data_IF_567359813571
#
_entry.id   IF_567359813571
#
_cell.length_a   1.000
_cell.length_b   1.000
_cell.length_c   1.000
_cell.angle_alpha   90.00
_cell.angle_beta   90.00
_cell.angle_gamma   90.00
#
_symmetry.space_group_name_H-M   'P 1'
#
loop_
_entity.id
_entity.type
_entity.pdbx_description
1 polymer ?
#
# COMPACT_ATOMS: atom_id res chain seq x y z
N UNK A 1 9.20 -19.23 22.47
CA UNK A 1 7.77 -19.61 22.14
C UNK A 1 7.40 -17.74 22.05
N UNK A 2 7.22 -17.85 20.60
CA UNK A 2 6.67 -16.55 20.32
C UNK A 2 5.36 -15.92 20.65
N UNK A 3 4.97 -14.91 21.32
CA UNK A 3 3.73 -14.48 21.88
C UNK A 3 2.56 -14.34 20.81
N UNK A 4 1.89 -14.83 20.53
CA UNK A 4 0.58 -14.54 19.90
C UNK A 4 0.58 -13.61 19.02
N UNK A 5 0.60 -12.31 20.19
CA UNK A 5 0.75 -10.54 19.69
C UNK A 5 1.67 -10.48 19.09
N UNK A 6 2.59 -11.09 18.50
CA UNK A 6 3.91 -10.75 17.65
C UNK A 6 3.79 -11.07 16.64
N UNK A 7 3.12 -11.93 16.44
CA UNK A 7 2.35 -12.86 14.90
C UNK A 7 1.69 -11.78 14.16
N UNK A 8 1.12 -11.04 14.76
CA UNK A 8 -0.17 -10.16 14.51
C UNK A 8 0.65 -8.19 14.42
N UNK A 9 2.02 -8.39 14.45
CA UNK A 9 2.97 -7.08 14.52
C UNK A 9 2.50 -6.55 13.33
N UNK A 10 2.68 -4.76 12.96
CA UNK A 10 2.24 -4.28 11.71
C UNK A 10 3.83 -4.77 11.27
N UNK A 11 4.84 -4.99 11.93
CA UNK A 11 6.64 -4.86 10.88
C UNK A 11 6.27 -6.51 10.36
N UNK A 12 5.84 -7.40 11.11
CA UNK A 12 5.69 -8.84 10.90
C UNK A 12 4.85 -8.76 9.53
N UNK A 13 3.46 -8.22 9.83
CA UNK A 13 2.54 -8.31 8.42
C UNK A 13 3.50 -7.49 6.98
N UNK A 14 4.06 -6.65 7.34
CA UNK A 14 4.63 -5.22 6.04
C UNK A 14 6.17 -6.73 6.04
N UNK A 15 6.69 -7.39 6.57
CA UNK A 15 7.58 -9.03 5.92
C UNK A 15 7.33 -9.57 5.53
N UNK A 16 6.15 -9.89 5.89
CA UNK A 16 5.57 -11.18 5.40
C UNK A 16 4.84 -10.97 3.64
N UNK A 17 4.42 -9.30 3.81
CA UNK A 17 3.66 -8.88 2.52
C UNK A 17 4.66 -8.68 1.13
N UNK A 18 5.93 -8.28 1.84
CA UNK A 18 7.42 -8.09 1.07
C UNK A 18 7.80 -9.07 0.70
N UNK A 19 7.91 -10.14 1.71
CA UNK A 19 8.55 -11.54 0.90
C UNK A 19 7.37 -11.99 0.31
N UNK A 20 6.65 -12.01 0.26
CA UNK A 20 5.45 -12.49 -1.12
C UNK A 20 5.09 -11.78 -2.08
N UNK A 21 5.55 -10.33 -2.41
CA UNK A 21 5.61 -10.07 -3.76
C UNK A 21 7.07 -10.44 -4.49
N UNK A 22 8.02 -10.20 -3.77
CA UNK A 22 8.88 -10.62 -3.85
C UNK A 22 8.86 -12.59 -4.70
N UNK A 23 8.18 -13.31 -4.15
CA UNK A 23 7.66 -14.10 -4.47
C UNK A 23 6.65 -14.08 -6.22
N UNK A 24 5.94 -13.32 -5.95
CA UNK A 24 4.68 -12.67 -6.84
C UNK A 24 6.08 -12.54 -8.13
N UNK A 25 7.03 -11.94 -7.77
CA UNK A 25 7.99 -11.15 -9.00
C UNK A 25 8.53 -12.34 -9.68
N UNK A 26 9.00 -13.36 -8.76
CA UNK A 26 9.47 -14.39 -9.69
C UNK A 26 8.73 -15.68 -10.43
N UNK A 27 7.23 -15.17 -9.39
CA UNK A 27 6.41 -16.59 -9.56
C UNK A 27 4.89 -15.75 -10.23
N UNK A 28 5.28 -15.39 -11.08
CA UNK A 28 4.07 -14.28 -11.65
C UNK A 28 2.48 -15.46 -11.65
N UNK A 29 1.45 -14.44 -10.78
CA UNK A 29 0.10 -15.49 -10.58
C UNK A 29 -0.47 -15.19 -11.63
N UNK A 30 -1.77 -15.68 -12.02
CA UNK A 30 -2.28 -15.65 -13.17
C UNK A 30 -3.12 -14.41 -13.34
N UNK A 31 -3.40 -13.68 -12.14
CA UNK A 31 -3.60 -12.32 -12.14
C UNK A 31 -3.58 -11.60 -10.49
N UNK A 32 -3.91 -10.56 -10.53
CA UNK A 32 -2.98 -9.31 -9.55
C UNK A 32 -4.30 -8.94 -8.83
N UNK A 33 -5.82 -10.05 -9.65
CA UNK A 33 -6.37 -10.20 -8.26
C UNK A 33 -6.46 -11.26 -6.90
N UNK A 34 -5.49 -12.47 -7.60
CA UNK A 34 -4.81 -13.00 -6.26
C UNK A 34 -3.88 -12.48 -5.13
N UNK A 35 -2.98 -11.42 -6.07
CA UNK A 35 -2.16 -10.67 -4.89
C UNK A 35 -3.12 -9.83 -3.97
N UNK A 36 -4.52 -9.46 -4.54
CA UNK A 36 -5.00 -8.56 -3.86
C UNK A 36 -5.64 -9.06 -2.45
N UNK A 37 -5.86 -10.62 -3.51
CA UNK A 37 -6.80 -11.06 -1.79
C UNK A 37 -5.80 -11.60 -0.65
N UNK A 38 -4.85 -12.21 -1.20
CA UNK A 38 -3.53 -12.49 -0.09
C UNK A 38 -3.19 -11.38 0.56
N UNK A 39 -3.02 -10.08 0.10
CA UNK A 39 -2.86 -8.90 0.85
C UNK A 39 -3.90 -8.02 1.62
N UNK A 40 -5.37 -8.53 1.00
CA UNK A 40 -6.73 -8.59 1.99
C UNK A 40 -6.47 -9.10 3.39
N UNK A 41 -6.27 -10.56 3.03
CA UNK A 41 -5.83 -11.42 4.19
C UNK A 41 -5.13 -10.95 5.11
N UNK A 42 -3.69 -10.92 4.43
CA UNK A 42 -2.62 -10.52 5.78
C UNK A 42 -2.57 -9.14 6.69
N UNK A 43 -3.31 -7.84 6.15
CA UNK A 43 -3.67 -6.93 6.59
C UNK A 43 -4.84 -6.46 7.12
N UNK A 44 -5.33 -7.55 7.03
CA UNK A 44 -7.11 -7.63 7.75
C UNK A 44 -7.63 -7.46 9.18
N UNK A 45 -6.16 -7.92 10.00
CA UNK A 45 -6.35 -7.29 11.25
C UNK A 45 -5.61 -5.51 11.21
N UNK A 46 -5.42 -5.56 11.10
CA UNK A 46 -4.44 -3.95 10.90
C UNK A 46 -5.27 -2.85 10.11
N UNK A 47 -6.10 -3.03 9.22
CA UNK A 47 -6.79 -1.82 8.26
C UNK A 47 -7.93 -2.35 8.01
N UNK A 48 -8.71 -3.40 8.58
CA UNK A 48 -10.14 -3.40 8.35
C UNK A 48 -11.05 -2.60 9.28
N UNK A 49 -11.83 -1.53 8.36
CA UNK A 49 -12.89 -1.19 9.66
C UNK A 49 -13.26 -1.77 10.32
N UNK A 50 -13.51 -1.31 11.57
CA UNK A 50 -14.47 -2.18 12.35
C UNK A 50 -15.93 -2.21 12.45
N UNK A 51 -16.25 -0.97 11.95
CA UNK A 51 -17.64 -0.57 11.66
C UNK A 51 -18.60 -0.90 10.72
N UNK A 52 -17.82 -1.65 10.01
CA UNK A 52 -18.81 -2.36 8.35
C UNK A 52 -19.66 -0.72 7.39
N UNK A 53 -18.96 0.46 8.08
CA UNK A 53 -19.28 1.64 7.25
C UNK A 53 -18.77 1.40 6.52
N UNK A 54 -20.18 1.29 4.62
CA UNK A 54 -19.30 2.01 3.71
C UNK A 54 -18.75 2.87 3.21
N UNK A 55 -17.87 2.60 1.91
CA UNK A 55 -16.60 3.98 2.21
C UNK A 55 -16.95 4.97 1.59
N UNK A 56 -17.96 5.47 2.07
CA UNK A 56 -18.36 7.49 1.58
C UNK A 56 -18.29 8.02 2.99
N UNK A 57 -17.73 7.29 3.83
CA UNK A 57 -17.94 8.71 5.42
C UNK A 57 -16.39 8.21 6.11
N UNK A 58 -15.11 8.15 5.63
CA UNK A 58 -13.68 8.02 6.25
C UNK A 58 -13.64 9.54 6.53
N UNK A 59 -12.88 9.85 7.27
CA UNK A 59 -12.69 11.32 7.68
C UNK A 59 -10.74 11.42 6.81
N UNK A 60 -10.10 12.43 6.81
CA UNK A 60 -9.65 12.64 5.80
C UNK A 60 -7.98 11.92 6.90
N UNK A 61 -8.29 11.33 8.27
CA UNK A 61 -7.36 11.49 8.87
C UNK A 61 -7.40 9.74 8.65
N UNK A 62 -8.43 9.34 8.50
CA UNK A 62 -8.42 7.42 8.63
C UNK A 62 -7.38 7.18 7.47
N UNK A 63 -6.53 6.70 7.63
CA UNK A 63 -5.13 6.33 6.31
C UNK A 63 -5.47 4.66 6.44
N UNK A 64 -5.76 4.68 7.53
CA UNK A 64 -6.15 2.59 7.40
C UNK A 64 -7.34 2.37 6.96
N UNK A 65 -8.44 3.00 6.94
CA UNK A 65 -9.51 2.68 5.96
C UNK A 65 -9.07 3.22 4.63
N UNK A 66 -8.40 4.44 4.24
CA UNK A 66 -8.27 4.22 2.92
C UNK A 66 -7.40 3.58 2.21
N UNK A 67 -6.03 3.13 2.96
CA UNK A 67 -5.64 1.92 2.16
C UNK A 67 -5.72 0.65 2.23
N UNK A 68 -6.92 0.01 2.95
CA UNK A 68 -8.01 -1.10 2.77
C UNK A 68 -8.60 -0.81 1.81
N UNK A 69 -9.43 0.64 1.31
CA UNK A 69 -10.39 0.58 0.36
C UNK A 69 -9.35 0.42 -0.96
N UNK A 70 -8.27 0.87 -1.09
CA UNK A 70 -7.23 0.67 -2.39
C UNK A 70 -6.93 -0.78 -2.38
N UNK A 71 -6.67 -1.49 -1.41
CA UNK A 71 -6.38 -2.55 -1.38
C UNK A 71 -7.59 -3.34 -2.03
N UNK A 72 -8.77 -2.89 -2.22
CA UNK A 72 -9.89 -3.47 -2.42
C UNK A 72 -10.10 -3.28 -4.06
N UNK A 73 -9.57 -2.31 -4.62
CA UNK A 73 -10.18 -1.93 -5.99
C UNK A 73 -9.31 -2.67 -6.84
N UNK A 74 -9.68 -2.19 -7.94
CA UNK A 74 -9.29 -3.17 -9.81
C UNK A 74 -8.23 -2.88 -10.16
N UNK A 75 -7.95 -1.38 -9.43
CA UNK A 75 -6.80 -0.80 -10.50
C UNK A 75 -5.69 -1.28 -9.83
N UNK A 76 -5.03 -1.76 -8.75
CA UNK A 76 -3.63 -2.95 -8.35
C UNK A 76 -3.71 -3.68 -9.14
N UNK A 77 -2.77 -3.02 -10.20
CA UNK A 77 -2.35 -4.27 -11.00
C UNK A 77 -0.82 -4.69 -10.79
N UNK A 78 0.12 -4.24 -10.62
CA UNK A 78 1.64 -4.28 -10.92
C UNK A 78 2.17 -4.43 -9.48
N UNK A 79 3.22 -5.55 -9.55
CA UNK A 79 3.89 -5.50 -8.58
C UNK A 79 4.55 -4.32 -7.82
N UNK A 80 4.51 -3.50 -8.54
CA UNK A 80 5.47 -1.93 -8.30
C UNK A 80 3.64 -1.10 -7.52
N UNK A 81 2.51 -1.26 -7.91
CA UNK A 81 1.66 -0.71 -7.08
C UNK A 81 1.69 -1.11 -5.68
N UNK A 82 1.85 -2.50 -5.68
CA UNK A 82 1.59 -3.16 -4.26
C UNK A 82 2.53 -3.02 -3.53
N UNK A 83 3.56 -2.88 -3.73
CA UNK A 83 5.04 -2.44 -3.00
C UNK A 83 4.78 -1.14 -2.73
N UNK A 84 4.33 -0.01 -3.39
CA UNK A 84 4.08 1.40 -2.91
C UNK A 84 2.61 1.24 -2.21
N UNK A 85 2.02 0.67 -2.04
CA UNK A 85 1.03 0.22 -1.07
C UNK A 85 2.01 -0.22 0.24
N UNK A 86 2.45 -0.91 0.05
CA UNK A 86 3.55 -1.56 1.50
C UNK A 86 4.05 0.06 1.92
N UNK A 87 4.79 0.37 1.02
CA UNK A 87 5.76 1.75 1.37
C UNK A 87 5.04 2.91 2.12
N UNK A 88 3.81 3.11 1.72
CA UNK A 88 2.34 4.03 2.42
C UNK A 88 2.66 3.19 3.94
N UNK A 89 2.09 1.80 4.12
CA UNK A 89 1.62 1.22 5.02
C UNK A 89 2.34 1.50 6.24
N UNK A 90 3.96 1.32 5.83
CA UNK A 90 4.70 1.38 6.71
C UNK A 90 5.58 3.10 7.09
N UNK A 91 5.30 3.83 6.32
CA UNK A 91 5.08 4.88 6.40
C UNK A 91 4.43 5.66 7.49
N UNK A 92 3.10 5.61 7.56
CA UNK A 92 2.12 5.74 8.35
C UNK A 92 2.03 5.04 9.54
N UNK A 93 2.66 3.76 9.95
CA UNK A 93 2.98 3.58 11.16
C UNK A 93 3.98 4.02 12.07
N UNK A 94 5.21 4.65 11.13
CA UNK A 94 5.94 4.85 11.82
C UNK A 94 5.75 6.47 11.93
N UNK A 95 4.62 7.34 11.34
CA UNK A 95 4.43 8.17 11.81
C UNK A 95 3.37 8.76 13.18
N UNK A 96 2.46 7.62 13.32
CA UNK A 96 2.00 7.15 14.35
C UNK A 96 3.14 6.93 15.93
N UNK A 97 4.71 6.38 15.51
CA UNK A 97 5.13 6.42 16.47
C UNK A 97 5.95 4.88 16.57
N UNK A 98 5.28 3.90 15.66
CA UNK A 98 5.51 2.67 15.97
C UNK A 98 7.15 1.91 15.20
N UNK A 99 7.95 1.57 15.92
CA UNK A 99 9.12 1.11 15.25
C UNK A 99 8.65 0.28 14.23
N UNK A 100 9.62 0.30 13.16
CA UNK A 100 8.92 -0.70 11.70
C UNK A 100 10.04 -0.94 11.18
N UNK A 101 10.66 -2.28 11.22
CA UNK A 101 11.35 -2.73 10.20
C UNK A 101 10.95 -3.03 8.46
N UNK A 102 11.81 -1.78 7.94
CA UNK A 102 11.13 -1.82 7.01
C UNK A 102 11.97 -2.76 5.61
N UNK A 103 12.08 -3.79 4.96
CA UNK A 103 12.66 -4.39 4.22
C UNK A 103 13.29 -3.95 2.59
N UNK A 104 14.51 -4.70 3.00
CA UNK A 104 15.06 -3.56 1.52
C UNK A 104 14.22 -3.37 0.05
N UNK A 105 13.59 -4.06 -0.14
CA UNK A 105 12.41 -4.28 -1.35
C UNK A 105 11.80 -3.14 -1.36
N UNK A 106 11.58 -2.52 -0.55
CA UNK A 106 10.49 -1.59 0.03
C UNK A 106 11.07 -0.13 0.25
N UNK A 107 12.18 -0.26 0.29
CA UNK A 107 12.97 1.18 1.27
C UNK A 107 12.66 2.39 -0.18
N UNK A 108 12.83 2.26 -1.47
CA UNK A 108 12.71 3.13 -2.36
C UNK A 108 10.84 3.40 -2.75
N UNK A 109 10.47 2.82 -1.96
CA UNK A 109 8.65 3.06 -2.34
C UNK A 109 7.86 3.64 -0.88
N UNK A 110 8.90 3.87 0.41
CA UNK A 110 8.46 4.58 1.42
C UNK A 110 7.76 6.05 1.55
N UNK A 111 8.09 6.20 -0.09
CA UNK A 111 7.85 7.94 -0.15
C UNK A 111 6.72 8.05 -0.42
N UNK A 112 5.87 6.70 -1.33
CA UNK A 112 5.14 6.54 -2.22
C UNK A 112 3.85 7.44 -1.52
N UNK A 113 2.75 8.08 -2.73
CA UNK A 113 1.69 8.78 -2.23
C UNK A 113 0.42 7.96 -2.45
N UNK A 114 -1.21 8.39 -2.36
CA UNK A 114 -1.91 7.27 -2.94
C UNK A 114 -2.74 7.85 -4.18
N UNK A 115 -2.08 8.80 -4.90
CA UNK A 115 -2.06 9.17 -6.50
C UNK A 115 -1.21 8.33 -7.17
N UNK A 116 0.14 8.41 -6.91
CA UNK A 116 0.83 7.36 -7.37
C UNK A 116 0.69 5.97 -7.70
N UNK A 117 0.22 5.43 -6.26
CA UNK A 117 -0.50 4.17 -6.31
C UNK A 117 -1.60 3.82 -7.29
N UNK A 118 -2.71 4.94 -7.13
CA UNK A 118 -3.56 4.87 -8.06
C UNK A 118 -3.67 4.87 -9.73
N UNK A 119 -2.46 5.82 -10.26
CA UNK A 119 -1.92 5.99 -11.52
C UNK A 119 -0.83 5.01 -11.72
N UNK A 120 -0.29 3.81 -10.68
CA UNK A 120 1.16 3.30 -11.35
C UNK A 120 1.73 3.79 -11.94
N UNK A 121 2.54 5.36 -11.67
CA UNK A 121 3.42 5.91 -12.52
C UNK A 121 4.68 5.13 -11.72
N UNK A 122 6.18 4.43 -12.38
CA UNK A 122 7.20 4.62 -11.62
C UNK A 122 7.65 6.01 -11.55
N UNK A 123 8.11 6.64 -11.11
CA UNK A 123 9.33 7.79 -11.10
C UNK A 123 10.27 7.84 -12.18
N UNK A 124 9.73 8.08 -13.19
CA UNK A 124 11.17 8.07 -14.64
C UNK A 124 11.69 8.98 -13.87
N UNK A 125 13.06 8.46 -13.55
CA UNK A 125 14.27 9.19 -13.39
C UNK A 125 14.71 9.40 -14.80
N UNK A 126 13.88 10.89 -14.96
CA UNK A 126 14.49 12.07 -16.20
C UNK A 126 16.41 11.91 -15.59
N UNK A 127 17.46 11.65 -16.00
CA UNK A 127 18.11 12.13 -15.91
C UNK A 127 18.62 13.60 -15.69
N UNK A 128 17.82 14.42 -16.14
CA UNK A 128 18.05 15.69 -15.94
C UNK A 128 16.64 16.55 -15.44
N UNK A 129 17.60 16.84 -13.78
CA UNK A 129 16.45 17.11 -12.51
C UNK A 129 15.36 18.29 -13.40
N UNK A 130 14.38 18.57 -14.19
CA UNK A 130 13.49 19.48 -14.48
C UNK A 130 12.09 19.01 -14.40
N UNK A 131 11.53 19.46 -12.93
CA UNK A 131 10.29 19.09 -12.76
C UNK A 131 9.62 19.47 -13.56
N UNK A 132 9.11 19.07 -14.35
CA UNK A 132 7.65 19.80 -15.24
C UNK A 132 6.30 19.37 -14.91
N UNK A 133 5.68 20.58 -14.02
CA UNK A 133 4.78 20.46 -14.13
C UNK A 133 3.86 20.71 -15.40
N UNK A 134 3.15 19.24 -15.99
CA UNK A 134 2.30 19.18 -16.73
C UNK A 134 0.75 19.47 -15.79
N UNK A 135 0.33 20.36 -15.31
CA UNK A 135 -1.03 20.69 -15.09
C UNK A 135 -1.85 20.78 -15.97
N UNK A 136 -3.03 19.70 -15.99
CA UNK A 136 -4.15 19.52 -16.62
C UNK A 136 -5.48 18.55 -15.81
N UNK A 137 -5.97 19.44 -15.10
CA UNK A 137 -7.89 18.62 -14.95
C UNK A 137 -7.91 18.95 -13.36
N UNK A 138 -8.66 20.13 -13.46
CA UNK A 138 -9.25 20.42 -12.18
C UNK A 138 -10.87 19.05 -12.63
N UNK A 139 -11.28 18.55 -11.35
CA UNK A 139 -12.43 18.30 -11.13
C UNK A 139 -12.86 16.48 -11.53
N UNK A 140 -12.89 15.80 -10.10
CA UNK A 140 -13.69 14.55 -9.52
C UNK A 140 -13.91 14.12 -8.63
N UNK A 141 -14.00 15.25 -7.58
CA UNK A 141 -14.71 14.49 -6.44
C UNK A 141 -16.08 15.07 -6.72
N UNK A 142 -16.99 13.89 -7.35
CA UNK A 142 -18.57 14.11 -6.78
C UNK A 142 -18.81 12.61 -7.04
N UNK A 143 -19.79 12.33 -5.87
CA UNK A 143 -19.74 10.76 -5.38
C UNK A 143 -19.38 10.37 -3.80
#
# INVERSE_FOLDING_TARGET
MISSSELFSPSFTLSMAALYLEHVEQHSPPSSLYVRKHLQWLFRAHLRPSNGKRFENFSDDDWKSKLWTFLQRPYLETVYQFRCLLGLYSRNWMEEGVEMHVPASLVEHCHATFREIRHGRVPSKNEDGKVEEEGLGAGLFDC
#
